data_IF_680292804416
#
_entry.id   IF_680292804416
#
_cell.length_a   1.000
_cell.length_b   1.000
_cell.length_c   1.000
_cell.angle_alpha   90.00
_cell.angle_beta   90.00
_cell.angle_gamma   90.00
#
_symmetry.space_group_name_H-M   'P 1'
#
loop_
_entity.id
_entity.type
_entity.pdbx_description
1 polymer ?
#
# COMPACT_ATOMS: atom_id res chain seq x y z
N UNK A 1 14.63 -7.47 -5.35
CA UNK A 1 14.66 -6.31 -6.02
C UNK A 1 12.91 -6.50 -6.84
N UNK A 2 12.74 -5.46 -6.95
CA UNK A 2 10.75 -5.20 -7.93
C UNK A 2 11.73 -5.44 -9.27
N UNK A 3 11.22 -6.14 -10.26
CA UNK A 3 10.81 -6.73 -11.66
C UNK A 3 10.26 -5.78 -11.95
N UNK A 4 8.53 -5.98 -11.69
CA UNK A 4 7.36 -5.43 -12.39
C UNK A 4 6.56 -4.92 -11.35
N UNK A 5 5.62 -3.93 -11.92
CA UNK A 5 4.49 -2.94 -11.12
C UNK A 5 3.47 -2.97 -12.25
N UNK A 6 1.90 -3.59 -11.68
CA UNK A 6 1.45 -3.40 -12.94
C UNK A 6 0.19 -3.20 -12.03
N UNK A 7 -0.66 -2.04 -12.43
CA UNK A 7 -2.02 -1.47 -11.57
C UNK A 7 -3.52 -1.70 -12.34
N UNK A 8 -3.80 -2.74 -11.96
CA UNK A 8 -5.25 -3.39 -12.64
C UNK A 8 -6.69 -2.57 -12.49
N UNK A 9 -6.96 -1.80 -10.69
CA UNK A 9 -7.85 -1.19 -10.84
C UNK A 9 -8.21 -0.45 -10.13
N UNK A 10 -8.43 1.26 -10.26
CA UNK A 10 -8.31 2.18 -9.24
C UNK A 10 -9.79 2.65 -9.12
N UNK A 11 -10.31 2.33 -8.22
CA UNK A 11 -11.59 2.93 -7.79
C UNK A 11 -11.46 4.01 -7.00
N UNK A 12 -12.59 5.23 -7.03
CA UNK A 12 -12.82 6.47 -6.07
C UNK A 12 -14.12 6.73 -5.88
N UNK A 13 -14.27 7.32 -4.75
CA UNK A 13 -15.65 7.66 -4.52
C UNK A 13 -15.73 9.58 -3.44
N UNK A 14 -16.29 10.36 -3.98
CA UNK A 14 -16.62 11.30 -3.32
C UNK A 14 -17.86 11.11 -2.53
N UNK A 15 -18.27 11.36 -1.14
CA UNK A 15 -19.38 11.83 -0.38
C UNK A 15 -20.02 12.75 0.27
N UNK A 16 -19.01 13.58 -0.25
CA UNK A 16 -19.39 15.19 0.03
C UNK A 16 -19.14 16.21 -1.43
N UNK A 17 -20.16 16.97 -1.26
CA UNK A 17 -20.40 18.21 -2.50
C UNK A 17 -18.48 19.05 -2.23
N UNK A 18 -18.26 19.65 -3.14
CA UNK A 18 -17.00 20.32 -3.30
C UNK A 18 -16.95 21.63 -2.47
N UNK A 19 -18.58 22.29 -2.50
CA UNK A 19 -18.39 23.29 -1.37
C UNK A 19 -18.78 22.84 0.07
N UNK A 20 -18.90 21.45 0.39
CA UNK A 20 -19.12 21.17 1.91
C UNK A 20 -17.37 20.62 2.33
N UNK A 21 -16.89 19.98 1.61
CA UNK A 21 -15.41 19.52 1.37
C UNK A 21 -14.81 21.11 1.63
N UNK A 22 -14.74 21.84 1.28
CA UNK A 22 -14.42 23.32 1.75
C UNK A 22 -14.19 24.00 2.63
N UNK A 23 -15.39 23.48 3.86
CA UNK A 23 -15.91 24.28 4.82
C UNK A 23 -15.16 23.68 6.17
N UNK A 24 -14.15 22.36 5.74
CA UNK A 24 -13.56 21.66 6.87
C UNK A 24 -12.35 22.31 6.29
N UNK A 25 -12.01 22.60 7.86
CA UNK A 25 -10.32 22.85 8.00
C UNK A 25 -9.33 22.39 8.21
N UNK A 26 -9.95 20.89 8.81
CA UNK A 26 -9.03 19.56 9.05
C UNK A 26 -10.15 18.40 8.41
N UNK A 27 -9.21 17.38 7.87
CA UNK A 27 -9.84 16.47 7.33
C UNK A 27 -8.22 15.19 7.64
N UNK A 28 -9.12 14.41 8.16
CA UNK A 28 -7.69 13.47 8.44
C UNK A 28 -7.64 12.50 7.41
N UNK A 29 -6.38 12.28 6.81
CA UNK A 29 -5.98 11.27 6.44
C UNK A 29 -5.37 10.54 6.25
N UNK A 30 -5.96 8.70 6.29
CA UNK A 30 -5.16 7.69 6.57
C UNK A 30 -4.99 7.07 5.38
N UNK A 31 -4.10 6.49 5.49
CA UNK A 31 -3.17 5.66 4.05
C UNK A 31 -3.08 4.42 5.04
N UNK A 32 -3.48 3.30 4.20
CA UNK A 32 -3.95 1.61 4.42
C UNK A 32 -3.09 0.63 2.65
N UNK A 33 -2.34 0.35 3.62
CA UNK A 33 -1.59 -0.82 2.59
C UNK A 33 -0.98 -2.07 2.89
N UNK A 34 -1.98 -2.66 2.14
CA UNK A 34 -2.03 -4.33 2.20
C UNK A 34 -1.18 -5.10 1.16
N UNK A 35 -0.87 -6.05 1.45
CA UNK A 35 0.14 -6.74 0.10
C UNK A 35 -0.40 -8.27 0.75
N UNK A 36 -0.92 -8.96 -0.30
CA UNK A 36 -2.00 -10.36 0.24
C UNK A 36 -1.11 -11.52 -1.47
N UNK A 37 -1.78 -12.95 -1.10
CA UNK A 37 -1.66 -13.34 -2.17
C UNK A 37 -0.26 -13.97 -2.64
N UNK A 38 0.39 -13.59 -2.08
CA UNK A 38 1.81 -14.53 -2.44
C UNK A 38 1.65 -15.97 -3.90
N UNK A 39 2.23 -15.27 -4.99
CA UNK A 39 2.30 -16.77 -5.75
C UNK A 39 3.64 -16.80 -6.35
N UNK A 40 4.42 -17.92 -6.95
CA UNK A 40 5.20 -17.94 -7.53
C UNK A 40 4.79 -17.64 -9.03
N UNK A 41 5.52 -17.27 -10.23
CA UNK A 41 5.69 -16.81 -11.24
C UNK A 41 6.40 -16.99 -12.01
N UNK A 42 6.76 -17.36 -13.25
CA UNK A 42 7.35 -17.06 -14.17
C UNK A 42 7.57 -15.85 -15.18
N UNK A 43 8.52 -14.29 -15.02
CA UNK A 43 8.34 -13.90 -15.65
C UNK A 43 9.32 -13.32 -16.60
N UNK A 44 8.96 -13.09 -17.92
CA UNK A 44 9.84 -13.20 -19.31
C UNK A 44 10.61 -11.88 -19.37
N UNK A 45 11.90 -11.72 -18.72
CA UNK A 45 12.39 -10.14 -19.23
C UNK A 45 13.30 -10.20 -19.78
N UNK A 46 13.82 -9.06 -20.41
CA UNK A 46 14.65 -9.20 -21.62
C UNK A 46 16.13 -9.70 -21.63
N UNK A 47 16.45 -10.17 -20.17
CA UNK A 47 17.60 -11.40 -19.61
C UNK A 47 16.72 -12.70 -19.43
N UNK A 48 15.89 -13.22 -20.21
CA UNK A 48 15.67 -14.75 -20.34
C UNK A 48 14.61 -14.58 -19.01
N UNK A 49 13.64 -16.28 -19.05
CA UNK A 49 12.94 -16.83 -17.62
C UNK A 49 13.32 -16.18 -16.41
N UNK A 50 12.65 -15.49 -15.44
CA UNK A 50 12.84 -15.73 -14.24
C UNK A 50 11.63 -15.62 -13.38
N UNK A 51 12.05 -16.76 -12.76
CA UNK A 51 11.08 -17.15 -11.12
C UNK A 51 10.59 -16.00 -10.17
N UNK A 52 10.00 -15.74 -10.16
CA UNK A 52 9.50 -14.39 -9.44
C UNK A 52 8.37 -14.48 -8.44
N UNK A 53 8.41 -14.11 -7.55
CA UNK A 53 7.13 -13.77 -6.13
C UNK A 53 6.19 -12.63 -6.61
N UNK A 54 5.22 -12.83 -7.04
CA UNK A 54 4.29 -12.09 -7.30
C UNK A 54 3.03 -11.45 -6.05
N UNK A 55 2.83 -10.53 -5.57
CA UNK A 55 2.54 -10.40 -4.75
C UNK A 55 1.39 -9.39 -5.17
N UNK A 56 -0.17 -9.45 -4.50
CA UNK A 56 -1.00 -8.22 -4.90
C UNK A 56 -1.21 -7.47 -3.93
N UNK A 57 -1.50 -6.34 -3.95
CA UNK A 57 -1.18 -5.09 -3.59
C UNK A 57 -2.53 -4.55 -3.16
N UNK A 58 -2.59 -3.56 -2.04
CA UNK A 58 -4.09 -2.92 -2.05
C UNK A 58 -3.03 -1.32 -1.27
N UNK A 59 -3.74 -0.10 -2.38
CA UNK A 59 -3.35 0.91 -1.20
C UNK A 59 -4.75 2.22 -1.45
N UNK A 60 -4.65 2.44 -0.21
CA UNK A 60 -6.21 3.12 -0.23
C UNK A 60 -5.87 4.43 0.51
N UNK A 61 -6.13 5.33 0.21
CA UNK A 61 -6.22 6.81 0.52
C UNK A 61 -8.05 7.07 1.40
N UNK A 62 -7.59 7.51 2.60
CA UNK A 62 -9.43 7.66 2.71
C UNK A 62 -9.28 8.87 3.53
N UNK A 63 -10.51 9.83 3.30
CA UNK A 63 -10.53 10.87 3.85
C UNK A 63 -11.63 10.94 4.85
N UNK A 64 -10.95 10.82 5.80
CA UNK A 64 -11.97 10.71 7.07
C UNK A 64 -12.06 11.84 8.04
N UNK A 65 -13.03 11.84 9.42
CA UNK A 65 -13.52 13.36 9.86
C UNK A 65 -13.43 13.93 9.38
N UNK A 66 -14.40 14.70 8.60
CA UNK A 66 -15.36 13.99 8.28
C UNK A 66 -15.06 13.11 6.83
N UNK A 67 -16.15 11.54 7.03
CA UNK A 67 -15.86 10.78 5.85
C UNK A 67 -16.05 11.47 4.23
N UNK A 68 -15.50 12.32 3.41
CA UNK A 68 -15.45 13.17 2.18
C UNK A 68 -15.55 12.18 1.03
N UNK A 69 -14.79 10.99 0.94
CA UNK A 69 -14.21 10.15 0.45
C UNK A 69 -12.96 9.46 0.54
N UNK A 70 -12.37 8.71 -0.81
CA UNK A 70 -11.63 7.58 -0.71
C UNK A 70 -11.08 6.95 -1.94
N UNK A 71 -9.49 6.70 -2.74
CA UNK A 71 -9.05 6.44 -3.47
C UNK A 71 -8.29 5.70 -2.98
N UNK A 72 -9.11 3.87 -3.96
CA UNK A 72 -8.47 2.61 -3.97
C UNK A 72 -7.63 2.33 -5.22
N UNK A 73 -5.98 1.30 -4.95
CA UNK A 73 -5.92 0.90 -6.12
C UNK A 73 -5.39 -0.21 -5.92
N UNK A 74 -5.65 -0.84 -7.26
CA UNK A 74 -5.32 -2.37 -6.47
C UNK A 74 -4.13 -3.20 -7.98
N UNK A 75 -3.23 -3.94 -7.49
CA UNK A 75 -2.34 -4.57 -8.58
C UNK A 75 -1.64 -5.50 -8.28
N UNK A 76 -0.63 -5.50 -9.18
CA UNK A 76 0.32 -6.65 -8.91
C UNK A 76 1.63 -6.04 -9.10
N UNK A 77 2.61 -6.46 -8.24
CA UNK A 77 3.98 -6.31 -8.00
C UNK A 77 5.09 -7.56 -7.94
N UNK A 78 6.05 -7.83 -8.80
CA UNK A 78 6.93 -9.07 -8.83
C UNK A 78 7.99 -8.99 -8.31
N UNK A 79 8.53 -9.77 -7.74
CA UNK A 79 10.01 -9.81 -6.91
C UNK A 79 10.93 -10.60 -7.39
N UNK A 80 11.88 -10.15 -7.31
CA UNK A 80 13.14 -11.40 -7.69
C UNK A 80 13.99 -11.21 -6.25
N UNK A 81 14.21 -12.75 -6.71
CA UNK A 81 15.22 -12.77 -5.23
C UNK A 81 16.15 -13.67 -5.63
N UNK A 82 17.71 -13.99 -5.45
CA UNK A 82 18.32 -14.97 -5.89
C UNK A 82 17.90 -15.95 -4.92
N UNK A 83 17.84 -15.75 -3.46
CA UNK A 83 17.05 -16.66 -2.82
C UNK A 83 15.84 -17.55 -3.30
N UNK A 84 15.93 -18.89 -2.45
CA UNK A 84 14.64 -19.83 -2.74
C UNK A 84 13.29 -18.79 -2.36
N UNK A 85 12.44 -18.56 -3.66
CA UNK A 85 11.10 -17.93 -4.04
C UNK A 85 10.61 -19.39 -2.59
N UNK A 86 10.46 -19.73 -2.64
CA UNK A 86 9.26 -21.09 -1.94
C UNK A 86 9.35 -20.97 -0.37
N UNK A 87 10.61 -20.65 0.12
CA UNK A 87 10.86 -20.48 1.10
C UNK A 87 10.17 -19.00 1.98
N UNK A 88 10.63 -18.25 1.06
CA UNK A 88 10.08 -16.54 1.15
C UNK A 88 8.43 -16.69 1.00
N UNK A 89 7.76 -17.88 0.09
CA UNK A 89 6.19 -17.67 -0.19
C UNK A 89 5.42 -18.32 1.25
N UNK A 90 6.49 -19.55 1.63
CA UNK A 90 5.90 -19.55 2.60
C UNK A 90 5.98 -19.41 4.00
N UNK A 91 7.18 -18.29 4.63
CA UNK A 91 7.01 -17.48 5.24
C UNK A 91 6.24 -16.25 4.92
N UNK A 92 5.75 -15.78 4.10
CA UNK A 92 4.65 -14.92 3.60
C UNK A 92 3.24 -15.65 4.14
N UNK A 93 2.92 -16.71 3.65
CA UNK A 93 2.03 -17.36 4.31
C UNK A 93 1.92 -17.65 5.38
N UNK A 94 2.84 -17.77 6.35
CA UNK A 94 3.24 -18.26 7.95
C UNK A 94 2.66 -16.65 8.34
N UNK A 95 2.45 -15.37 7.32
CA UNK A 95 2.33 -14.13 8.28
C UNK A 95 3.57 -13.71 9.01
N UNK A 96 4.76 -14.63 7.99
CA UNK A 96 6.00 -14.24 8.75
C UNK A 96 7.11 -13.45 7.49
N UNK A 97 6.27 -12.71 6.42
CA UNK A 97 7.28 -12.38 5.66
C UNK A 97 8.23 -11.02 5.75
N UNK A 98 9.52 -11.17 5.32
CA UNK A 98 10.24 -10.39 5.55
C UNK A 98 9.77 -8.88 5.80
N UNK A 99 10.35 -7.92 6.92
CA UNK A 99 9.93 -6.83 6.67
C UNK A 99 10.67 -5.99 5.98
N UNK A 100 11.87 -6.19 5.02
CA UNK A 100 12.69 -5.61 4.19
C UNK A 100 11.99 -5.69 3.06
N UNK A 101 11.45 -6.81 2.35
CA UNK A 101 10.52 -6.96 2.00
C UNK A 101 9.41 -6.57 1.28
N UNK A 102 8.74 -6.39 2.51
CA UNK A 102 7.01 -5.87 2.87
C UNK A 102 7.46 -4.34 2.33
N UNK A 103 8.46 -3.47 3.21
CA UNK A 103 8.60 -2.24 2.94
C UNK A 103 9.27 -1.92 1.47
N UNK A 104 9.99 -2.24 1.13
CA UNK A 104 10.22 -2.63 -0.05
C UNK A 104 8.83 -2.28 -1.35
N UNK A 105 8.26 -3.30 -1.08
CA UNK A 105 7.37 -3.16 -2.04
C UNK A 105 6.42 -2.18 -1.67
N UNK A 106 5.93 -2.05 -0.99
CA UNK A 106 5.18 -0.67 -0.06
C UNK A 106 5.72 0.41 -0.63
N UNK A 107 6.61 0.85 -0.04
CA UNK A 107 7.54 2.32 -0.49
C UNK A 107 7.54 2.56 -2.17
N UNK A 108 7.67 1.64 -3.02
CA UNK A 108 7.95 1.33 -4.38
C UNK A 108 6.35 1.79 -4.84
N UNK A 109 5.59 0.70 -4.32
CA UNK A 109 3.72 0.66 -4.85
C UNK A 109 3.80 2.52 -4.56
N UNK A 110 3.74 2.77 -3.03
CA UNK A 110 3.67 4.34 -2.84
C UNK A 110 4.02 5.17 -3.34
N UNK A 111 5.51 4.98 -3.87
CA UNK A 111 6.21 6.17 -4.70
C UNK A 111 5.58 6.03 -6.02
N UNK A 112 5.08 4.97 -6.54
CA UNK A 112 4.64 5.03 -8.30
C UNK A 112 3.35 5.28 -7.90
N UNK A 113 2.54 4.84 -7.08
CA UNK A 113 0.87 5.76 -6.53
C UNK A 113 0.72 7.29 -6.41
N UNK A 114 1.70 7.86 -6.05
CA UNK A 114 1.26 8.76 -5.41
C UNK A 114 1.06 10.17 -6.26
N UNK A 115 1.91 10.24 -7.43
CA UNK A 115 1.38 11.23 -8.45
C UNK A 115 -0.07 10.82 -8.84
N UNK A 116 -0.31 9.58 -9.81
CA UNK A 116 -1.26 9.57 -9.90
C UNK A 116 -2.58 9.51 -8.47
N UNK A 117 -2.39 9.46 -7.40
CA UNK A 117 -3.09 9.58 -6.29
C UNK A 117 -3.79 11.56 -6.42
N UNK A 118 -2.69 11.98 -6.46
CA UNK A 118 -2.56 13.37 -6.72
C UNK A 118 -3.48 13.79 -7.78
N UNK A 119 -3.28 13.27 -8.68
CA UNK A 119 -4.13 13.33 -10.09
C UNK A 119 -5.52 13.59 -9.76
N UNK A 120 -6.16 12.26 -9.22
CA UNK A 120 -7.42 11.63 -9.12
C UNK A 120 -8.02 13.01 -7.77
N UNK A 121 -6.86 12.86 -6.50
CA UNK A 121 -7.81 13.42 -5.53
C UNK A 121 -8.04 15.14 -6.07
N UNK A 122 -7.28 16.16 -6.93
CA UNK A 122 -7.02 17.32 -7.45
C UNK A 122 -8.66 16.87 -8.62
N UNK A 123 -8.60 16.01 -9.34
CA UNK A 123 -9.95 15.56 -10.43
C UNK A 123 -11.28 15.71 -9.59
N UNK A 124 -11.10 15.01 -7.98
CA UNK A 124 -12.15 14.83 -7.25
C UNK A 124 -12.91 15.94 -6.40
N UNK A 125 -11.98 17.02 -6.42
CA UNK A 125 -11.77 18.08 -5.58
C UNK A 125 -11.84 17.86 -3.30
N UNK A 126 -11.14 16.50 -3.94
CA UNK A 126 -10.37 16.26 -2.47
C UNK A 126 -9.28 17.10 -1.88
N UNK A 127 -9.05 17.06 -0.63
CA UNK A 127 -7.66 17.62 -0.29
C UNK A 127 -6.68 16.87 -1.14
N UNK A 128 -5.53 17.33 -1.42
CA UNK A 128 -4.19 16.50 -1.33
C UNK A 128 -3.79 15.17 -0.86
N UNK A 129 -3.66 14.50 -1.54
CA UNK A 129 -2.98 13.15 -0.94
C UNK A 129 -1.60 13.02 -0.14
N UNK A 130 -1.29 14.45 0.11
CA UNK A 130 -0.03 14.66 0.61
C UNK A 130 0.13 15.45 1.99
N UNK A 131 1.18 14.44 2.47
CA UNK A 131 2.57 14.30 2.29
C UNK A 131 2.18 12.66 2.47
N UNK A 132 3.11 11.94 1.15
CA UNK A 132 3.07 10.70 0.90
C UNK A 132 3.66 9.78 2.30
N UNK A 133 3.33 9.00 2.43
CA UNK A 133 3.74 8.01 4.03
C UNK A 133 4.94 7.17 3.53
N UNK A 134 6.01 6.98 4.09
CA UNK A 134 7.16 6.33 4.21
C UNK A 134 6.68 4.92 4.93
N UNK A 135 6.23 3.90 4.36
CA UNK A 135 5.96 3.15 4.78
C UNK A 135 6.98 1.89 5.58
N UNK A 136 6.42 1.10 7.19
CA UNK A 136 7.54 0.30 7.66
C UNK A 136 6.99 -0.24 8.72
N UNK A 137 6.56 -1.52 7.98
CA UNK A 137 6.28 -2.61 8.93
C UNK A 137 6.77 -3.43 9.64
N UNK A 138 8.19 -3.02 9.86
CA UNK A 138 8.83 -4.02 11.47
C UNK A 138 8.61 -2.69 12.54
N UNK A 139 8.13 -1.56 12.44
CA UNK A 139 7.61 -0.79 13.64
C UNK A 139 6.53 -1.36 14.03
N UNK A 140 5.36 -1.60 12.95
CA UNK A 140 3.64 -1.98 13.50
C UNK A 140 3.96 -3.66 14.54
N UNK A 141 4.49 -4.33 14.23
CA UNK A 141 5.04 -5.36 15.39
C UNK A 141 5.04 -4.78 16.74
N UNK A 142 5.91 -4.02 16.56
CA UNK A 142 6.15 -3.42 18.30
C UNK A 142 5.29 -2.91 18.73
N UNK A 143 3.74 -2.04 18.32
CA UNK A 143 2.71 -1.61 18.88
C UNK A 143 2.02 -2.17 19.72
N UNK A 144 1.71 -3.36 19.40
CA UNK A 144 1.18 -4.36 20.36
C UNK A 144 0.79 -4.98 21.81
N UNK A 145 1.64 -4.15 23.17
CA UNK A 145 2.48 -4.85 24.26
C UNK A 145 2.60 -3.71 24.97
N UNK A 146 2.20 -2.74 25.26
CA UNK A 146 1.90 -2.76 27.09
C UNK A 146 0.45 -2.58 27.56
N UNK A 147 -0.11 -3.59 28.25
CA UNK A 147 -0.87 -2.85 29.02
C UNK A 147 -0.38 -2.31 30.12
N UNK A 148 -0.86 -0.57 30.45
CA UNK A 148 -0.28 -0.21 31.97
C UNK A 148 -1.29 -0.29 32.54
N UNK A 149 -0.66 -0.91 33.43
CA UNK A 149 -1.60 -1.37 35.02
C UNK A 149 -1.49 0.16 35.61
N UNK A 150 -2.27 0.96 36.17
CA UNK A 150 -2.64 1.75 36.92
C UNK A 150 -2.28 0.89 38.42
N UNK A 151 -0.97 1.29 38.91
CA UNK A 151 -1.19 1.22 40.35
C UNK A 151 -2.09 2.91 41.15
N UNK A 152 -2.82 2.79 42.08
CA UNK A 152 -3.24 3.70 42.79
C UNK A 152 -2.98 3.54 43.87
#
# INVERSE_FOLDING_TARGET
>A
MILNFQLNSVESKTYSSAEDIRKYKNININYDVNLKNPSIVVEHTPFGEKSVLRVEYTFAINYLSPNIGHIRFEGLSDYYSEEDLKELKEKWDAGKAPGEIQNELANTMVANLAPLALMLSKALGLPPSMPVPVINFQQAAKKKEEPTYYHG
#
